data_IF_513456466214
#
_entry.id   IF_513456466214
#
_cell.length_a   1.000
_cell.length_b   1.000
_cell.length_c   1.000
_cell.angle_alpha   90.00
_cell.angle_beta   90.00
_cell.angle_gamma   90.00
#
_symmetry.space_group_name_H-M   'P 1'
#
loop_
_entity.id
_entity.type
_entity.pdbx_description
1 polymer ?
#
# COMPACT_ATOMS: atom_id res chain seq x y z
N UNK A 1 2.73 8.32 2.42
CA UNK A 1 1.89 8.64 3.40
C UNK A 1 1.22 8.61 4.07
N UNK A 2 1.10 8.26 5.28
CA UNK A 2 -0.17 7.24 6.07
C UNK A 2 -1.16 8.17 5.95
N UNK A 3 -1.74 7.44 5.94
CA UNK A 3 -3.97 7.74 5.62
C UNK A 3 -3.97 8.59 4.23
N UNK A 4 -3.38 8.87 3.63
CA UNK A 4 -3.51 9.32 2.16
C UNK A 4 -3.56 8.62 1.16
N UNK A 5 -4.77 9.29 0.67
CA UNK A 5 -5.10 8.50 -0.99
C UNK A 5 -3.85 7.66 -1.77
N UNK A 6 -4.15 6.62 -1.97
CA UNK A 6 -2.92 6.54 -3.29
C UNK A 6 -2.92 7.24 -4.60
N UNK A 7 -2.16 7.41 -5.32
CA UNK A 7 -1.98 8.47 -6.47
C UNK A 7 -2.48 7.66 -7.72
N UNK A 8 -3.30 6.31 -7.24
CA UNK A 8 -3.25 5.37 -8.13
C UNK A 8 -4.43 4.37 -7.54
N UNK A 9 -5.59 4.61 -8.05
CA UNK A 9 -6.24 3.28 -7.41
C UNK A 9 -5.95 1.50 -7.46
N UNK A 10 -5.67 1.30 -6.53
CA UNK A 10 -5.04 0.10 -6.40
C UNK A 10 -6.17 -1.22 -6.76
N UNK A 11 -5.37 -2.04 -7.17
CA UNK A 11 -6.37 -2.85 -8.46
C UNK A 11 -5.95 -4.32 -7.97
N UNK A 12 -6.34 -5.14 -7.24
CA UNK A 12 -6.19 -6.74 -7.73
C UNK A 12 -6.73 -7.56 -8.87
N UNK A 13 -5.96 -7.93 -9.71
CA UNK A 13 -6.26 -8.59 -10.99
C UNK A 13 -6.07 -10.26 -10.93
N UNK A 14 -7.39 -11.22 -11.17
CA UNK A 14 -7.12 -12.88 -11.06
C UNK A 14 -5.82 -12.83 -12.53
N UNK A 15 -5.54 -13.51 -12.82
CA UNK A 15 -4.67 -14.67 -13.75
C UNK A 15 -6.09 -15.80 -14.70
N UNK A 16 -6.22 -16.45 -13.50
CA UNK A 16 -7.74 -17.42 -13.30
C UNK A 16 -8.48 -17.08 -13.10
N UNK A 17 -9.73 -18.03 -13.20
CA UNK A 17 -11.10 -17.79 -13.43
C UNK A 17 -11.75 -17.24 -12.04
N UNK A 18 -12.38 -16.23 -11.81
CA UNK A 18 -12.79 -16.11 -10.21
C UNK A 18 -13.60 -15.52 -10.43
N UNK A 19 -14.89 -16.07 -9.77
CA UNK A 19 -16.23 -15.41 -10.05
C UNK A 19 -16.55 -14.20 -9.51
N UNK A 20 -17.22 -13.67 -10.42
CA UNK A 20 -17.88 -12.14 -10.00
C UNK A 20 -18.46 -12.06 -8.70
N UNK A 21 -18.02 -11.24 -8.03
CA UNK A 21 -18.90 -11.35 -6.51
C UNK A 21 -17.92 -11.59 -5.38
N UNK A 22 -16.51 -12.53 -5.55
CA UNK A 22 -15.52 -13.04 -4.59
C UNK A 22 -15.34 -11.50 -3.99
N UNK A 23 -15.40 -12.02 -2.78
CA UNK A 23 -14.23 -10.95 -1.52
C UNK A 23 -13.16 -10.85 -1.79
N UNK A 24 -12.21 -9.77 -1.83
CA UNK A 24 -10.73 -9.56 -1.86
C UNK A 24 -10.56 -8.85 -0.85
N UNK A 25 -10.12 -9.64 0.31
CA UNK A 25 -9.01 -8.74 1.76
C UNK A 25 -7.66 -8.37 1.58
N UNK A 26 -7.47 -7.40 1.99
CA UNK A 26 -6.20 -7.07 1.66
C UNK A 26 -5.15 -6.97 3.31
N UNK A 27 -4.21 -7.37 3.65
CA UNK A 27 -3.89 -7.51 4.61
C UNK A 27 -2.40 -6.81 4.75
N UNK A 28 -2.03 -6.30 6.18
CA UNK A 28 -0.24 -5.93 6.03
C UNK A 28 0.34 -6.17 7.22
N UNK A 29 1.62 -6.15 6.92
CA UNK A 29 2.58 -6.77 8.13
C UNK A 29 4.03 -6.73 7.65
N UNK A 30 4.96 -6.91 9.32
CA UNK A 30 6.17 -6.72 8.83
C UNK A 30 6.72 -7.11 10.36
N UNK A 31 8.25 -6.85 10.53
CA UNK A 31 8.76 -7.94 11.36
C UNK A 31 8.38 -6.08 13.00
N UNK A 32 7.98 -5.22 12.52
CA UNK A 32 7.73 -3.87 13.37
C UNK A 32 6.49 -3.77 13.95
N UNK A 33 5.66 -4.21 12.61
CA UNK A 33 3.92 -4.23 12.73
C UNK A 33 3.71 -5.71 12.30
N UNK A 34 3.46 -6.18 13.16
CA UNK A 34 2.41 -7.91 12.36
C UNK A 34 1.61 -7.63 12.15
N UNK A 35 0.92 -6.51 12.63
CA UNK A 35 -1.03 -6.31 11.55
C UNK A 35 -0.68 -4.64 11.80
N UNK A 36 -0.59 -4.56 10.24
CA UNK A 36 -0.62 -3.12 9.78
C UNK A 36 -2.10 -2.01 9.74
N UNK A 37 -2.24 -1.06 10.32
CA UNK A 37 -3.91 -0.30 10.01
C UNK A 37 -4.02 -0.28 8.32
N UNK A 38 -5.29 -0.33 7.77
CA UNK A 38 -5.72 -0.22 6.67
C UNK A 38 -7.04 0.66 6.68
N UNK A 39 -7.36 1.39 5.81
CA UNK A 39 -8.78 1.64 5.63
C UNK A 39 -9.31 0.95 3.91
N UNK A 40 -10.04 0.70 3.83
CA UNK A 40 -10.78 0.15 2.53
C UNK A 40 -10.45 -0.82 2.10
N UNK A 41 -9.49 -1.53 2.97
CA UNK A 41 -9.14 -2.68 2.52
C UNK A 41 -9.65 -3.97 2.19
N UNK A 42 -11.19 -3.98 1.84
CA UNK A 42 -11.96 -5.06 0.98
C UNK A 42 -12.65 -4.69 -0.09
N UNK A 43 -12.35 -5.39 -1.43
CA UNK A 43 -13.12 -5.14 -2.63
C UNK A 43 -13.95 -6.39 -3.37
N UNK A 44 -14.09 -6.21 -4.25
CA UNK A 44 -15.46 -7.38 -4.98
C UNK A 44 -14.55 -7.33 -6.10
N UNK A 45 -14.58 -8.50 -6.47
CA UNK A 45 -14.00 -9.28 -7.77
C UNK A 45 -15.16 -8.83 -8.83
N UNK A 46 -15.03 -8.54 -9.95
CA UNK A 46 -15.56 -7.72 -11.17
C UNK A 46 -14.75 -7.80 -12.42
N UNK A 47 -15.30 -8.82 -13.81
CA UNK A 47 -14.77 -8.97 -14.76
C UNK A 47 -12.98 -9.23 -14.26
N UNK A 48 -12.62 -9.87 -13.77
CA UNK A 48 -11.27 -10.44 -12.94
C UNK A 48 -10.52 -9.57 -12.29
N UNK A 49 -11.03 -8.04 -11.99
CA UNK A 49 -10.48 -7.22 -11.63
C UNK A 49 -11.16 -6.76 -9.84
N UNK A 50 -10.91 -6.62 -9.04
CA UNK A 50 -11.23 -6.40 -7.81
C UNK A 50 -10.56 -4.78 -7.70
N UNK A 51 -11.32 -3.79 -7.62
CA UNK A 51 -10.81 -2.53 -7.52
C UNK A 51 -11.10 -1.90 -6.02
N UNK A 52 -10.41 -1.55 -5.40
CA UNK A 52 -10.35 -0.86 -3.93
C UNK A 52 -10.15 0.67 -3.85
N UNK A 53 -11.96 1.09 -3.49
CA UNK A 53 -11.91 2.22 -3.58
C UNK A 53 -11.42 3.12 -2.30
N UNK A 54 -10.25 4.24 -2.92
CA UNK A 54 -9.39 5.02 -1.67
C UNK A 54 -9.10 3.74 -0.56
N UNK A 55 -8.02 2.75 -1.17
CA UNK A 55 -7.18 2.36 0.05
C UNK A 55 -6.12 3.03 0.36
N UNK A 56 -6.36 2.65 1.62
CA UNK A 56 -5.27 3.37 2.27
C UNK A 56 -4.69 2.69 3.75
N UNK A 57 -3.56 3.29 3.76
CA UNK A 57 -2.38 2.83 4.63
C UNK A 57 -2.11 3.72 5.87
N UNK A 58 -2.76 3.19 6.86
CA UNK A 58 -2.82 4.21 7.85
C UNK A 58 -1.42 3.60 8.95
N UNK A 59 -1.56 2.34 9.61
CA UNK A 59 -0.32 1.90 10.24
C UNK A 59 1.22 2.25 9.41
N UNK A 60 2.03 2.65 10.04
CA UNK A 60 3.39 2.96 9.66
C UNK A 60 4.31 1.28 9.55
N UNK A 61 4.90 1.21 8.73
CA UNK A 61 5.75 0.22 8.60
C UNK A 61 7.10 0.38 8.60
N UNK A 62 7.98 1.32 9.71
CA UNK A 62 9.06 1.54 10.11
C UNK A 62 10.04 2.04 9.79
N UNK A 63 11.43 2.65 10.23
CA UNK A 63 12.56 3.20 9.15
C UNK A 63 12.72 2.69 8.77
N UNK A 64 12.96 2.80 7.49
CA UNK A 64 13.72 1.97 6.09
C UNK A 64 12.58 0.80 5.98
N UNK A 65 11.78 0.61 6.26
CA UNK A 65 11.04 -0.94 6.46
C UNK A 65 10.03 -0.78 5.77
N UNK A 66 9.45 -2.05 4.94
CA UNK A 66 8.51 -1.75 4.02
C UNK A 66 7.35 -2.66 4.63
N UNK A 67 6.40 -2.59 4.27
CA UNK A 67 4.87 -3.86 5.10
C UNK A 67 4.93 -4.70 3.74
N UNK A 68 5.17 -6.01 3.64
CA UNK A 68 4.77 -7.19 3.08
C UNK A 68 2.95 -6.83 2.94
N UNK A 69 2.52 -7.30 2.13
CA UNK A 69 0.72 -7.25 1.83
C UNK A 69 0.30 -8.30 1.12
N UNK A 70 -0.62 -8.91 1.95
CA UNK A 70 -1.23 -10.55 2.13
C UNK A 70 -2.86 -9.99 1.33
N UNK A 71 -2.86 -10.57 0.09
CA UNK A 71 -3.68 -10.49 -0.81
C UNK A 71 -4.47 -11.63 -0.69
N UNK A 72 -6.05 -12.35 0.02
CA UNK A 72 -6.80 -13.04 0.12
C UNK A 72 -8.13 -13.04 -0.54
N UNK A 73 -8.07 -14.03 -1.40
CA UNK A 73 -9.00 -13.81 -2.75
C UNK A 73 -9.91 -15.29 -2.02
N UNK A 74 -11.22 -14.59 -1.43
CA UNK A 74 -12.36 -15.65 -0.63
C UNK A 74 -13.31 -16.42 -1.73
N UNK A 75 -12.44 -17.33 -2.52
CA UNK A 75 -13.23 -18.24 -3.56
C UNK A 75 -13.00 -19.58 -3.23
N UNK A 76 -13.34 -20.60 -3.34
CA UNK A 76 -13.41 -21.93 -3.21
C UNK A 76 -12.59 -22.85 -4.28
N UNK A 77 -11.71 -23.53 -3.76
CA UNK A 77 -10.68 -23.11 -2.25
C UNK A 77 -10.35 -21.61 -2.44
N UNK A 78 -10.04 -21.15 -1.15
CA UNK A 78 -9.15 -20.06 -0.89
C UNK A 78 -8.04 -19.77 -1.29
N UNK A 79 -7.76 -18.68 -1.73
CA UNK A 79 -6.74 -18.24 -2.54
C UNK A 79 -5.63 -16.96 -1.75
N UNK A 80 -4.66 -17.49 -1.34
CA UNK A 80 -3.97 -16.00 -0.91
C UNK A 80 -2.43 -16.08 -1.10
N UNK A 81 -1.78 -14.89 -1.35
CA UNK A 81 -0.56 -14.48 -2.10
C UNK A 81 -0.40 -13.30 -1.24
N UNK A 82 1.16 -13.11 -1.42
CA UNK A 82 1.93 -12.10 -0.62
C UNK A 82 2.66 -11.83 -1.48
N UNK A 83 2.62 -9.68 -1.48
CA UNK A 83 3.92 -8.90 -2.45
C UNK A 83 4.89 -8.21 -1.21
N UNK A 84 6.05 -9.11 -1.28
CA UNK A 84 6.79 -8.87 -0.20
C UNK A 84 7.34 -7.22 -0.16
N UNK A 85 7.72 -6.69 0.50
CA UNK A 85 8.42 -5.24 0.56
C UNK A 85 7.74 -4.40 -0.42
N UNK A 86 6.10 -4.52 -0.35
CA UNK A 86 5.02 -3.66 -1.06
C UNK A 86 5.37 -2.25 -0.79
N UNK A 87 5.31 -1.55 0.36
CA UNK A 87 5.17 -0.35 0.37
C UNK A 87 5.93 0.23 1.86
N UNK A 88 6.62 1.03 1.52
CA UNK A 88 6.95 1.98 2.91
C UNK A 88 5.67 3.22 3.52
N UNK A 89 5.43 3.14 4.52
CA UNK A 89 4.62 3.76 5.08
C UNK A 89 5.33 5.04 5.90
N UNK A 90 5.15 5.95 6.06
CA UNK A 90 5.96 6.85 6.68
C UNK A 90 4.63 7.97 7.54
N UNK A 91 4.88 8.78 8.26
CA UNK A 91 4.39 10.23 8.99
C UNK A 91 4.40 11.04 7.30
N UNK A 92 5.44 11.56 6.80
CA UNK A 92 5.30 12.47 5.61
C UNK A 92 5.13 12.00 4.71
N UNK A 93 5.40 10.46 4.24
CA UNK A 93 5.73 9.71 2.95
C UNK A 93 6.98 10.70 2.35
N UNK A 94 7.29 10.64 0.80
CA UNK A 94 8.10 11.40 0.09
C UNK A 94 7.85 12.99 0.44
N UNK A 95 9.24 13.14 0.96
CA UNK A 95 9.05 14.99 0.98
C UNK A 95 10.63 15.77 0.73
N UNK A 96 10.45 16.97 0.53
CA UNK A 96 11.71 17.56 -0.09
C UNK A 96 12.81 17.86 1.03
N UNK A 97 13.77 17.61 0.78
CA UNK A 97 14.92 18.33 2.18
C UNK A 97 14.46 19.34 2.62
N UNK A 98 14.36 19.63 4.31
CA UNK A 98 13.95 20.43 4.94
C UNK A 98 14.82 21.87 4.33
N UNK A 99 15.94 21.98 4.29
CA UNK A 99 16.74 22.67 4.00
C UNK A 99 17.65 22.81 2.43
N UNK A 100 17.33 23.58 1.61
CA UNK A 100 18.24 24.02 0.34
C UNK A 100 19.17 24.90 1.09
N UNK A 101 20.45 24.46 0.90
CA UNK A 101 21.49 24.96 1.09
C UNK A 101 21.69 26.16 0.75
N UNK A 102 21.79 27.35 1.07
CA UNK A 102 22.20 29.09 0.09
C UNK A 102 23.64 28.88 0.08
N UNK A 103 24.15 27.69 -0.11
CA UNK A 103 26.19 27.70 -0.18
C UNK A 103 26.36 28.38 -1.60
N UNK A 104 25.80 29.70 -2.47
CA UNK A 104 26.35 29.50 -3.44
C UNK A 104 26.62 31.25 -3.50
N UNK A 105 28.03 31.39 -3.35
CA UNK A 105 29.55 32.37 -3.07
C UNK A 105 29.24 33.63 -2.66
N UNK A 106 30.12 33.66 -2.06
CA UNK A 106 29.99 35.61 -1.27
C UNK A 106 30.21 36.61 -2.51
N UNK A 107 29.27 37.47 -2.44
CA UNK A 107 29.39 38.94 -3.57
C UNK A 107 30.63 39.43 -3.13
N UNK A 108 32.14 39.68 -4.05
CA UNK A 108 33.43 40.21 -3.55
C UNK A 108 32.96 41.25 -3.20
N UNK A 109 33.29 42.23 -2.08
CA UNK A 109 34.11 43.36 -2.28
C UNK A 109 35.50 43.62 -2.43
#
# INVERSE_FOLDING_TARGET
RSNKSLPITFKVVALDDVKDGTVVTLRVGNDESVSGELRNNTSVMKNQVAKFNDLRFVGRSGRGKSFNLCIIVSSRPMQMTMLTKAIKVTVDGPREPRNKSRWGYPLGY
#
